data_IF_181967846501
#
_entry.id   IF_181967846501
#
_cell.length_a   1.000
_cell.length_b   1.000
_cell.length_c   1.000
_cell.angle_alpha   90.00
_cell.angle_beta   90.00
_cell.angle_gamma   90.00
#
_symmetry.space_group_name_H-M   'P 1'
#
loop_
_entity.id
_entity.type
_entity.pdbx_description
1 polymer ?
#
# COMPACT_ATOMS: atom_id res chain seq x y z
N UNK A 1 -40.43 -6.29 9.27
CA UNK A 1 -38.89 -5.72 9.75
C UNK A 1 -39.16 -4.42 10.47
N UNK A 2 -38.78 -4.44 11.71
CA UNK A 2 -39.19 -3.51 12.92
C UNK A 2 -38.08 -2.20 12.36
N UNK A 3 -37.88 -1.28 11.89
CA UNK A 3 -36.99 -0.34 11.95
C UNK A 3 -36.73 -0.01 13.41
N UNK A 4 -35.19 -0.28 13.88
CA UNK A 4 -34.25 -0.09 14.64
C UNK A 4 -34.82 1.28 15.47
N UNK A 5 -35.20 1.57 16.75
CA UNK A 5 -35.86 2.55 17.81
C UNK A 5 -34.30 3.51 17.06
N UNK A 6 -35.14 4.91 16.91
CA UNK A 6 -34.10 5.65 17.16
C UNK A 6 -33.49 6.30 17.78
N UNK A 7 -33.10 5.54 19.48
CA UNK A 7 -32.52 5.69 20.51
C UNK A 7 -31.39 4.30 19.93
N UNK A 8 -31.43 3.45 19.40
CA UNK A 8 -30.97 2.11 19.08
C UNK A 8 -30.10 2.49 17.76
N UNK A 9 -30.49 3.42 16.49
CA UNK A 9 -29.80 4.06 15.62
C UNK A 9 -28.55 4.67 16.46
N UNK A 10 -28.43 6.02 16.99
CA UNK A 10 -27.76 6.29 17.67
C UNK A 10 -27.00 5.45 18.40
N UNK A 11 -27.21 4.89 19.27
CA UNK A 11 -26.32 3.95 20.17
C UNK A 11 -25.05 3.40 19.40
N UNK A 12 -25.31 3.17 18.28
CA UNK A 12 -24.45 2.35 17.19
C UNK A 12 -23.81 3.81 16.58
N UNK A 13 -24.38 4.45 16.33
CA UNK A 13 -23.52 5.31 15.47
C UNK A 13 -22.59 5.88 16.57
N UNK A 14 -23.13 6.11 17.92
CA UNK A 14 -21.62 5.89 19.03
C UNK A 14 -20.81 5.33 18.77
N UNK A 15 -20.97 4.44 18.81
CA UNK A 15 -20.14 3.18 18.65
C UNK A 15 -19.25 3.12 17.26
N UNK A 16 -19.94 3.12 16.65
CA UNK A 16 -18.94 3.42 15.59
C UNK A 16 -17.75 4.28 15.08
N UNK A 17 -18.36 6.02 16.23
CA UNK A 17 -17.58 6.85 15.96
C UNK A 17 -16.60 6.47 17.27
N UNK A 18 -17.07 6.23 18.27
CA UNK A 18 -16.27 5.76 19.27
C UNK A 18 -14.87 4.60 18.93
N UNK A 19 -14.68 4.15 17.69
CA UNK A 19 -13.83 3.42 17.09
C UNK A 19 -13.13 4.23 16.54
N UNK A 20 -13.68 5.14 15.66
CA UNK A 20 -12.66 6.12 14.81
C UNK A 20 -12.16 6.67 15.60
N UNK A 21 -12.08 6.89 16.52
CA UNK A 21 -12.36 8.12 17.55
C UNK A 21 -11.04 7.32 17.82
N UNK A 22 -10.34 6.27 18.59
CA UNK A 22 -9.78 5.28 18.71
C UNK A 22 -8.93 4.91 18.32
N UNK A 23 -9.41 4.86 17.41
CA UNK A 23 -8.16 4.62 15.76
C UNK A 23 -7.14 5.98 15.59
N UNK A 24 -7.84 6.83 15.79
CA UNK A 24 -7.18 8.37 15.83
C UNK A 24 -6.25 8.20 16.61
N UNK A 25 -6.88 8.36 17.82
CA UNK A 25 -6.09 8.88 18.91
C UNK A 25 -4.62 7.80 18.90
N UNK A 26 -5.16 6.30 18.48
CA UNK A 26 -3.81 5.25 18.83
C UNK A 26 -2.83 5.59 17.66
N UNK A 27 -3.25 6.62 16.74
CA UNK A 27 -2.20 6.55 15.74
C UNK A 27 -1.47 7.90 16.14
N UNK A 28 -2.20 8.90 16.23
CA UNK A 28 -1.82 9.88 17.10
C UNK A 28 -0.62 9.70 18.11
N UNK A 29 -1.03 8.99 18.95
CA UNK A 29 0.22 8.46 20.35
C UNK A 29 0.74 7.74 19.87
N UNK A 30 0.58 6.54 19.18
CA UNK A 30 2.04 5.86 18.80
C UNK A 30 2.81 6.88 17.62
N UNK A 31 2.65 7.85 17.48
CA UNK A 31 3.46 8.47 16.34
C UNK A 31 3.39 9.70 16.77
N UNK A 32 3.64 9.72 17.95
CA UNK A 32 3.66 11.40 18.42
C UNK A 32 4.83 12.02 18.61
N UNK A 33 6.09 11.02 18.12
CA UNK A 33 7.82 11.87 18.36
C UNK A 33 7.29 12.79 16.81
N UNK A 34 6.39 12.41 15.93
CA UNK A 34 6.16 12.86 14.15
C UNK A 34 5.52 14.24 14.94
N UNK A 35 4.39 13.90 15.70
CA UNK A 35 3.80 15.05 16.06
C UNK A 35 3.83 16.66 15.73
N UNK A 36 5.21 16.39 16.69
CA UNK A 36 6.30 17.56 16.91
C UNK A 36 6.95 18.61 15.79
N UNK A 37 7.20 17.45 14.86
CA UNK A 37 8.03 17.97 13.77
C UNK A 37 7.33 17.73 12.88
N UNK A 38 5.94 17.71 12.38
CA UNK A 38 5.57 17.41 11.40
C UNK A 38 5.30 18.02 9.57
N UNK A 39 5.97 19.07 9.74
CA UNK A 39 6.51 20.16 8.74
C UNK A 39 8.09 19.69 8.28
N UNK A 40 9.19 19.47 9.40
CA UNK A 40 10.16 19.69 9.27
C UNK A 40 10.55 18.48 9.19
N UNK A 41 10.28 17.31 10.22
CA UNK A 41 11.39 16.02 10.26
C UNK A 41 10.55 14.39 9.88
N UNK A 42 11.25 13.57 9.74
CA UNK A 42 10.76 12.79 8.88
C UNK A 42 11.47 11.52 9.45
N UNK A 43 10.49 10.60 10.66
CA UNK A 43 11.40 9.34 10.79
C UNK A 43 12.68 8.85 10.63
N UNK A 44 13.77 8.66 11.42
CA UNK A 44 15.39 8.26 10.72
C UNK A 44 15.18 6.54 11.05
N UNK A 45 15.49 6.08 9.65
CA UNK A 45 15.83 4.93 9.57
C UNK A 45 17.78 4.51 9.80
N UNK A 46 17.91 3.90 11.39
CA UNK A 46 19.20 3.65 11.56
C UNK A 46 19.78 2.48 10.11
N UNK A 47 19.84 2.46 8.85
CA UNK A 47 20.13 1.47 7.89
C UNK A 47 21.47 2.01 7.72
N UNK A 48 22.77 1.22 7.17
CA UNK A 48 23.96 1.80 6.36
C UNK A 48 23.36 2.53 5.49
N UNK A 49 22.61 2.28 4.12
CA UNK A 49 22.55 2.55 2.85
C UNK A 49 21.62 4.17 3.56
N UNK A 50 21.27 4.53 4.50
CA UNK A 50 20.57 5.87 4.38
C UNK A 50 19.06 5.96 4.89
N UNK A 51 18.10 6.69 4.37
CA UNK A 51 16.92 6.64 5.24
C UNK A 51 15.79 6.99 3.65
N UNK A 52 15.01 6.09 3.77
CA UNK A 52 13.97 5.86 2.68
C UNK A 52 13.41 6.56 2.61
N UNK A 53 12.68 7.22 4.41
CA UNK A 53 11.92 7.85 4.86
C UNK A 53 11.84 9.25 3.51
N UNK A 54 13.23 9.87 3.21
CA UNK A 54 13.36 11.45 2.27
C UNK A 54 13.04 10.68 0.74
N UNK A 55 13.72 9.68 0.56
CA UNK A 55 13.21 9.12 -0.90
C UNK A 55 11.69 8.85 -0.80
N UNK A 56 10.58 8.64 -0.02
CA UNK A 56 9.03 8.42 -0.21
C UNK A 56 8.73 10.12 -0.51
N UNK A 57 9.22 11.12 0.35
CA UNK A 57 8.67 12.63 0.23
C UNK A 57 9.25 13.05 -0.82
N UNK A 58 10.38 12.85 -1.57
CA UNK A 58 10.84 12.88 -2.78
C UNK A 58 9.98 12.45 -4.08
N UNK A 59 9.59 11.17 -4.17
CA UNK A 59 8.91 10.55 -4.78
C UNK A 59 7.20 11.21 -5.01
N UNK A 60 6.85 11.62 -3.30
CA UNK A 60 5.69 11.98 -3.45
C UNK A 60 5.26 13.50 -3.91
N UNK A 61 6.39 14.23 -4.05
CA UNK A 61 6.51 15.77 -4.20
C UNK A 61 6.86 15.62 -5.57
N UNK A 62 7.67 14.60 -6.54
CA UNK A 62 7.64 14.58 -7.68
C UNK A 62 6.51 14.02 -8.49
N UNK A 63 5.80 13.05 -7.69
CA UNK A 63 4.35 12.75 -8.38
C UNK A 63 3.48 14.03 -8.55
N UNK A 64 3.22 14.47 -7.60
CA UNK A 64 2.58 15.21 -7.62
C UNK A 64 2.70 16.50 -8.44
N UNK A 65 4.28 17.10 -8.53
CA UNK A 65 4.90 18.34 -9.38
C UNK A 65 4.53 18.03 -11.17
N UNK A 66 5.32 16.53 -11.31
CA UNK A 66 4.94 16.24 -12.70
C UNK A 66 3.54 16.13 -13.09
N UNK A 67 2.57 15.60 -12.31
CA UNK A 67 0.87 15.48 -12.37
C UNK A 67 0.24 16.55 -12.58
N UNK A 68 0.93 17.99 -12.08
CA UNK A 68 0.61 19.40 -12.24
C UNK A 68 1.56 20.16 -13.61
N UNK A 69 2.62 19.93 -13.93
CA UNK A 69 3.59 20.67 -14.93
C UNK A 69 3.43 19.43 -16.27
N UNK A 70 4.32 18.29 -16.38
CA UNK A 70 4.14 17.54 -17.07
C UNK A 70 3.56 16.14 -16.82
N UNK A 71 2.47 15.83 -17.27
CA UNK A 71 1.56 14.38 -16.96
C UNK A 71 2.42 13.38 -17.68
N UNK A 72 3.18 13.74 -18.81
CA UNK A 72 3.60 13.02 -19.89
C UNK A 72 4.84 12.50 -19.49
N UNK A 73 6.02 13.34 -18.83
CA UNK A 73 7.04 13.37 -18.34
C UNK A 73 6.91 12.71 -16.74
N UNK A 74 5.79 12.08 -16.21
CA UNK A 74 5.50 11.27 -15.22
C UNK A 74 6.83 10.15 -14.65
N UNK A 75 7.11 10.16 -15.49
CA UNK A 75 8.13 8.68 -15.13
C UNK A 75 9.88 9.05 -15.48
N UNK A 76 10.16 10.38 -15.67
CA UNK A 76 10.81 10.73 -16.26
C UNK A 76 11.53 11.71 -14.80
N UNK A 77 11.41 11.02 -13.62
CA UNK A 77 12.14 11.50 -12.96
C UNK A 77 13.50 12.34 -12.96
N UNK A 78 13.39 13.47 -11.63
CA UNK A 78 14.95 13.93 -11.54
C UNK A 78 16.59 13.23 -10.84
N UNK A 79 16.37 12.05 -10.97
CA UNK A 79 17.00 11.13 -10.39
C UNK A 79 18.07 10.19 -11.59
N UNK A 80 18.89 10.06 -11.94
CA UNK A 80 20.05 9.10 -12.19
C UNK A 80 19.98 9.85 -13.65
N UNK A 81 20.25 11.11 -13.72
CA UNK A 81 20.49 11.78 -15.11
C UNK A 81 22.03 10.64 -15.35
N UNK A 82 22.11 10.55 -16.60
CA UNK A 82 21.22 10.59 -18.41
C UNK A 82 20.10 9.73 -18.19
N UNK A 83 20.03 8.52 -17.45
CA UNK A 83 18.79 7.57 -17.83
C UNK A 83 17.53 8.40 -17.92
N UNK A 84 16.67 7.51 -18.60
CA UNK A 84 15.13 7.68 -18.77
C UNK A 84 14.30 6.74 -17.68
N UNK A 85 13.14 7.42 -17.67
CA UNK A 85 12.13 6.42 -16.65
C UNK A 85 12.58 6.42 -15.66
N UNK A 86 13.29 6.84 -15.14
CA UNK A 86 14.17 6.74 -13.60
C UNK A 86 13.35 7.03 -12.53
N UNK A 87 11.69 7.11 -12.32
CA UNK A 87 10.91 6.71 -11.42
C UNK A 87 10.70 5.22 -11.65
N UNK A 88 10.97 4.72 -12.80
CA UNK A 88 10.27 3.40 -12.74
C UNK A 88 11.75 2.54 -11.91
N UNK A 89 12.19 2.96 -11.32
CA UNK A 89 13.91 2.05 -10.70
C UNK A 89 13.45 2.11 -9.52
N UNK A 90 12.38 3.06 -8.82
CA UNK A 90 11.51 2.73 -7.43
C UNK A 90 10.37 2.56 -7.12
N UNK A 91 9.41 2.76 -6.31
CA UNK A 91 8.50 2.53 -6.08
C UNK A 91 7.31 3.77 -6.26
N UNK A 92 7.04 4.09 -7.40
CA UNK A 92 6.12 5.08 -7.77
C UNK A 92 5.16 5.54 -6.68
N UNK A 93 4.64 6.54 -5.84
CA UNK A 93 3.23 6.41 -5.40
C UNK A 93 2.24 7.44 -6.21
N UNK A 94 2.25 7.31 -7.16
CA UNK A 94 1.02 7.68 -7.75
C UNK A 94 -0.34 7.55 -7.56
N UNK A 95 -0.57 6.81 -6.74
CA UNK A 95 -1.94 6.40 -6.71
C UNK A 95 -1.97 6.95 -5.21
N UNK A 96 -1.25 7.44 -4.08
CA UNK A 96 -1.30 8.52 -3.02
C UNK A 96 -1.43 9.87 -4.03
N UNK A 97 -0.25 10.02 -4.71
CA UNK A 97 0.17 11.31 -4.68
C UNK A 97 -1.38 12.32 -5.63
N UNK A 98 -2.50 11.09 -6.40
CA UNK A 98 -3.57 11.56 -6.51
C UNK A 98 -4.40 11.91 -5.26
N UNK A 99 -4.47 10.54 -4.37
CA UNK A 99 -5.68 10.78 -3.40
C UNK A 99 -5.06 12.45 -2.71
N UNK A 100 -3.89 12.59 -2.49
CA UNK A 100 -3.49 13.86 -1.70
C UNK A 100 -2.90 14.95 -2.04
N UNK A 101 -3.57 15.48 -3.37
CA UNK A 101 -3.86 16.52 -4.35
C UNK A 101 -4.21 17.74 -3.83
N UNK A 102 -5.74 17.38 -2.92
CA UNK A 102 -6.10 18.59 -1.83
C UNK A 102 -4.87 19.18 -0.72
N UNK A 103 -4.46 18.39 -0.17
CA UNK A 103 -3.05 18.92 0.36
C UNK A 103 -1.89 19.35 -0.31
N UNK A 104 -1.61 19.08 -1.80
CA UNK A 104 -0.98 19.75 -2.44
C UNK A 104 -1.63 21.05 -2.47
N UNK A 105 -2.55 21.73 -2.62
CA UNK A 105 -3.48 22.78 -2.68
C UNK A 105 -3.57 23.58 -1.50
N UNK A 106 -3.20 22.93 -0.58
CA UNK A 106 -3.02 23.72 0.91
C UNK A 106 -1.77 23.64 1.21
N UNK A 107 -0.79 23.31 0.86
CA UNK A 107 0.47 23.46 1.06
C UNK A 107 1.56 23.13 0.02
N UNK A 108 2.52 24.02 0.42
CA UNK A 108 3.77 23.51 -1.19
C UNK A 108 4.45 22.66 0.00
N UNK A 109 4.38 22.19 1.25
CA UNK A 109 5.33 21.41 1.94
C UNK A 109 4.96 20.02 1.79
N UNK A 110 6.32 19.52 1.16
CA UNK A 110 6.23 17.88 0.59
C UNK A 110 6.10 17.15 2.11
N UNK A 111 7.12 17.32 3.10
CA UNK A 111 7.39 16.85 4.21
C UNK A 111 5.80 16.35 5.34
N UNK A 112 5.49 17.55 5.46
CA UNK A 112 4.22 17.84 5.84
C UNK A 112 2.75 17.28 5.15
N UNK A 113 3.04 17.03 3.77
CA UNK A 113 1.90 15.99 3.36
C UNK A 113 2.25 14.33 4.03
N UNK A 114 3.40 13.88 3.38
CA UNK A 114 4.11 12.94 3.97
C UNK A 114 3.39 12.72 5.16
N UNK A 115 4.34 13.68 6.07
CA UNK A 115 3.67 13.15 7.47
C UNK A 115 2.34 12.77 7.43
N UNK A 116 1.71 13.53 7.51
CA UNK A 116 0.40 13.56 7.21
C UNK A 116 -0.61 12.31 6.47
N UNK A 117 -0.04 11.26 5.76
CA UNK A 117 -0.64 10.07 5.09
C UNK A 117 0.22 9.54 6.21
N UNK A 118 1.37 9.19 6.36
CA UNK A 118 2.08 8.50 7.41
C UNK A 118 0.79 8.92 9.09
N UNK A 119 1.19 9.88 9.42
CA UNK A 119 0.20 9.63 10.92
C UNK A 119 -1.27 9.05 10.37
N UNK A 120 -1.95 9.25 9.19
CA UNK A 120 -3.27 8.97 9.33
C UNK A 120 -3.43 7.26 8.86
N UNK A 121 -2.25 6.85 8.36
CA UNK A 121 -2.44 5.41 7.55
C UNK A 121 -2.69 4.27 8.60
N UNK A 122 -2.58 4.37 9.86
CA UNK A 122 -2.60 3.13 10.73
C UNK A 122 -3.83 2.91 11.05
N UNK A 123 -4.55 4.37 11.13
CA UNK A 123 -6.32 4.72 11.46
C UNK A 123 -6.86 4.59 10.35
N UNK A 124 -6.81 4.75 9.15
CA UNK A 124 -7.29 4.63 7.64
C UNK A 124 -7.58 2.93 7.63
N UNK A 125 -5.93 2.32 7.90
CA UNK A 125 -6.34 0.79 8.03
C UNK A 125 -7.18 -0.13 8.63
N UNK A 126 -7.52 0.16 10.08
CA UNK A 126 -8.10 0.20 11.10
C UNK A 126 -9.93 0.51 10.47
N UNK A 127 -10.30 1.20 10.23
CA UNK A 127 -11.51 1.50 9.72
C UNK A 127 -11.65 0.82 8.04
N UNK A 128 -10.63 0.86 7.61
CA UNK A 128 -11.10 -0.18 6.29
C UNK A 128 -11.10 -1.71 6.85
N UNK A 129 -10.22 -2.06 7.38
CA UNK A 129 -10.35 -3.57 7.87
C UNK A 129 -12.11 -3.50 9.00
N UNK A 130 -12.00 -2.61 10.06
CA UNK A 130 -12.97 -2.50 11.09
C UNK A 130 -14.52 -2.41 9.85
N UNK A 131 -14.92 -1.82 8.97
CA UNK A 131 -16.18 -1.65 7.45
C UNK A 131 -15.97 -3.41 7.33
N UNK A 132 -14.86 -4.20 7.06
CA UNK A 132 -14.74 -4.92 6.38
C UNK A 132 -15.34 -6.22 7.23
N UNK A 133 -14.92 -6.06 8.44
CA UNK A 133 -14.71 -7.21 9.87
C UNK A 133 -16.16 -7.06 9.83
N UNK A 134 -17.08 -5.79 10.36
CA UNK A 134 -18.16 -5.84 10.88
C UNK A 134 -19.10 -6.38 9.99
N UNK A 135 -19.05 -6.47 8.29
CA UNK A 135 -19.93 -6.88 7.14
C UNK A 135 -19.70 -8.31 7.47
N UNK A 136 -18.48 -8.98 8.01
CA UNK A 136 -18.08 -10.46 7.65
C UNK A 136 -18.60 -11.18 9.02
N UNK A 137 -18.69 -10.38 10.04
CA UNK A 137 -18.59 -10.89 11.73
C UNK A 137 -19.98 -10.54 12.40
N UNK A 138 -20.94 -9.38 11.98
CA UNK A 138 -21.96 -8.81 12.34
C UNK A 138 -21.40 -8.12 13.72
N UNK A 139 -20.49 -7.94 14.67
CA UNK A 139 -19.95 -8.28 15.84
C UNK A 139 -19.03 -7.07 16.06
N UNK A 140 -19.66 -6.00 16.59
CA UNK A 140 -18.55 -4.91 16.19
C UNK A 140 -17.27 -4.93 17.63
N UNK A 141 -17.59 -5.86 18.79
CA UNK A 141 -16.21 -5.81 19.33
C UNK A 141 -15.23 -6.53 18.34
N UNK A 142 -15.88 -8.12 17.95
CA UNK A 142 -14.82 -8.74 16.56
C UNK A 142 -14.39 -8.21 15.93
N UNK A 143 -14.97 -7.24 15.17
CA UNK A 143 -14.63 -6.35 14.18
C UNK A 143 -13.44 -5.32 15.01
N UNK A 144 -13.60 -5.01 15.89
CA UNK A 144 -12.67 -3.93 17.04
C UNK A 144 -11.65 -4.17 16.59
N UNK A 145 -11.59 -5.39 17.33
CA UNK A 145 -10.46 -6.32 17.62
C UNK A 145 -9.72 -6.57 16.40
N UNK A 146 -10.49 -7.21 15.49
CA UNK A 146 -9.29 -7.40 14.26
C UNK A 146 -8.61 -5.97 13.60
N UNK A 147 -9.38 -5.01 13.56
CA UNK A 147 -8.94 -3.82 13.21
C UNK A 147 -7.71 -3.46 13.87
N UNK A 148 -7.94 -3.61 15.47
CA UNK A 148 -6.70 -3.23 16.04
C UNK A 148 -5.62 -3.93 15.46
N UNK A 149 -6.01 -5.33 15.82
CA UNK A 149 -4.48 -6.14 15.05
C UNK A 149 -3.80 -5.98 13.58
N UNK A 150 -4.63 -5.40 12.41
CA UNK A 150 -4.38 -4.74 11.90
C UNK A 150 -3.48 -3.81 11.66
N UNK A 151 -4.17 -2.80 11.34
CA UNK A 151 -3.85 -1.20 11.61
C UNK A 151 -2.82 -0.57 12.64
N UNK A 152 -2.69 -1.67 13.75
CA UNK A 152 -1.47 -1.30 14.74
C UNK A 152 -0.49 -2.04 14.93
N UNK A 153 -0.38 -3.39 14.28
CA UNK A 153 0.29 -4.54 14.45
C UNK A 153 1.53 -3.86 14.44
N UNK A 154 2.42 -4.09 15.43
CA UNK A 154 4.22 -3.54 15.79
C UNK A 154 5.25 -3.58 14.85
N UNK A 155 4.49 -4.65 13.54
CA UNK A 155 5.58 -4.63 12.64
C UNK A 155 5.55 -3.06 11.75
N UNK A 156 4.02 -2.55 11.54
CA UNK A 156 4.06 -1.04 10.83
C UNK A 156 4.99 0.35 11.52
N UNK A 157 5.18 -0.05 12.64
CA UNK A 157 5.83 1.49 13.42
C UNK A 157 7.27 0.34 13.67
N UNK A 158 7.94 0.10 13.00
CA UNK A 158 8.93 -0.95 13.34
C UNK A 158 9.68 -0.84 11.89
N UNK A 159 8.83 -1.61 10.82
CA UNK A 159 9.61 -1.62 10.07
C UNK A 159 8.89 -0.54 8.48
N UNK A 160 7.72 -0.44 9.34
CA UNK A 160 7.11 0.19 7.70
C UNK A 160 7.11 1.98 7.63
N UNK A 161 7.54 2.56 8.89
CA UNK A 161 7.84 3.68 8.51
C UNK A 161 8.11 4.91 8.14
N UNK A 162 8.88 4.18 7.19
CA UNK A 162 9.10 4.65 6.02
C UNK A 162 8.52 5.04 4.60
N UNK A 163 8.08 3.76 4.92
CA UNK A 163 7.55 2.90 3.05
C UNK A 163 6.06 3.27 3.27
N UNK A 164 5.36 4.41 3.07
CA UNK A 164 4.10 4.83 2.74
C UNK A 164 3.37 4.05 2.02
N UNK A 165 3.92 3.55 1.13
CA UNK A 165 3.52 2.40 -0.11
C UNK A 165 3.02 1.18 1.28
N UNK A 166 3.75 0.84 1.98
CA UNK A 166 3.40 -0.56 2.48
C UNK A 166 2.50 0.10 3.91
N UNK A 167 2.55 1.24 4.75
CA UNK A 167 1.69 1.54 5.68
C UNK A 167 0.60 1.52 5.18
N UNK A 168 0.53 2.11 3.70
CA UNK A 168 -1.76 2.88 3.20
C UNK A 168 -2.14 1.07 2.40
N UNK A 169 -2.05 0.61 3.90
CA UNK A 169 -2.47 -1.00 3.56
C UNK A 169 -4.22 -0.84 3.34
N UNK A 170 -4.86 -0.30 3.91
CA UNK A 170 -6.16 0.28 3.76
C UNK A 170 -6.95 -0.17 2.19
N UNK A 171 -6.17 -0.17 1.21
CA UNK A 171 -6.92 -0.30 -0.31
C UNK A 171 -7.33 -1.40 -0.10
N UNK A 172 -6.75 -2.65 0.48
CA UNK A 172 -6.96 -4.50 0.70
C UNK A 172 -8.32 -4.64 1.10
N UNK A 173 -8.17 -4.10 2.40
CA UNK A 173 -9.74 -4.04 3.20
C UNK A 173 -10.72 -3.71 2.09
N UNK A 174 -10.54 -2.48 1.60
CA UNK A 174 -11.60 -1.60 1.09
C UNK A 174 -12.05 -2.52 -0.33
N UNK A 175 -11.17 -2.92 -0.99
CA UNK A 175 -11.30 -3.65 -2.32
C UNK A 175 -12.65 -5.15 -2.13
N UNK A 176 -12.01 -5.68 -0.96
CA UNK A 176 -12.84 -6.76 -0.46
C UNK A 176 -14.33 -6.28 -0.08
N UNK A 177 -14.15 -5.16 0.62
CA UNK A 177 -15.70 -4.67 1.33
C UNK A 177 -16.64 -4.14 -0.23
N UNK A 178 -15.98 -3.81 -0.79
CA UNK A 178 -16.57 -3.30 -2.30
C UNK A 178 -17.00 -4.53 -2.98
N UNK A 179 -15.93 -5.10 -3.62
CA UNK A 179 -16.48 -6.33 -4.29
C UNK A 179 -17.32 -7.06 -3.48
N UNK A 180 -17.64 -7.23 -2.12
CA UNK A 180 -18.61 -8.28 -1.71
C UNK A 180 -20.17 -7.24 -1.72
N UNK A 181 -19.76 -6.12 -1.56
CA UNK A 181 -21.27 -4.86 -1.91
C UNK A 181 -21.48 -5.50 -3.11
N UNK A 182 -20.77 -5.10 -4.61
CA UNK A 182 -21.35 -5.21 -5.61
C UNK A 182 -21.31 -6.94 -5.96
N UNK A 183 -21.32 -7.73 -5.46
CA UNK A 183 -21.60 -9.31 -5.70
C UNK A 183 -23.00 -9.53 -4.44
N UNK A 184 -23.31 -8.97 -3.65
CA UNK A 184 -24.36 -9.02 -2.62
C UNK A 184 -25.64 -8.36 -2.96
N UNK A 185 -25.43 -6.54 -3.45
CA UNK A 185 -26.38 -6.49 -4.35
C UNK A 185 -26.75 -5.40 -5.68
N UNK A 186 -26.09 -6.19 -6.55
CA UNK A 186 -25.90 -6.32 -7.79
C UNK A 186 -26.01 -4.63 -7.96
N UNK A 187 -24.67 -4.52 -7.59
CA UNK A 187 -24.34 -3.11 -7.73
C UNK A 187 -23.18 -2.93 -8.65
N UNK A 188 -24.01 -2.41 -9.53
CA UNK A 188 -22.61 -1.67 -11.07
C UNK A 188 -21.40 -0.77 -10.46
N UNK A 189 -21.78 0.17 -9.72
CA UNK A 189 -21.33 1.41 -8.73
C UNK A 189 -20.27 1.08 -7.60
N UNK A 190 -20.37 -0.47 -6.32
CA UNK A 190 -19.43 -0.92 -5.85
C UNK A 190 -18.49 -1.37 -6.65
N UNK A 191 -18.81 -1.96 -8.04
CA UNK A 191 -17.62 -3.07 -8.83
C UNK A 191 -16.72 -2.00 -9.52
N UNK A 192 -17.63 -0.89 -10.06
CA UNK A 192 -16.66 0.37 -10.32
C UNK A 192 -15.52 1.22 -9.15
N UNK A 193 -16.06 1.35 -7.86
CA UNK A 193 -15.25 1.62 -6.94
C UNK A 193 -14.71 1.14 -6.62
N UNK A 194 -14.45 -0.76 -6.76
CA UNK A 194 -13.48 -1.55 -6.36
C UNK A 194 -12.31 -1.57 -7.68
N UNK A 195 -12.83 -1.67 -8.66
CA UNK A 195 -11.87 -1.34 -9.95
C UNK A 195 -10.91 -0.38 -9.85
N UNK A 196 -11.01 0.76 -8.91
CA UNK A 196 -10.95 1.84 -8.43
C UNK A 196 -9.40 2.16 -7.84
N UNK A 197 -10.25 1.17 -6.59
CA UNK A 197 -9.44 1.21 -5.14
C UNK A 197 -7.85 -0.24 -5.72
N UNK A 198 -8.42 -0.77 -6.67
CA UNK A 198 -7.91 -2.09 -7.05
C UNK A 198 -6.47 -1.14 -7.94
N UNK A 199 -6.50 -0.03 -8.79
CA UNK A 199 -6.07 0.73 -9.44
C UNK A 199 -4.93 1.50 -8.51
N UNK A 200 -5.62 1.86 -7.92
CA UNK A 200 -5.08 3.18 -6.92
C UNK A 200 -3.69 2.34 -6.08
N UNK A 201 -4.17 1.29 -5.65
CA UNK A 201 -3.22 0.16 -5.10
C UNK A 201 -2.05 0.07 -5.94
N UNK A 202 -2.46 -0.53 -6.99
CA UNK A 202 -1.28 -0.79 -7.88
C UNK A 202 -0.36 0.43 -8.28
N UNK A 203 -0.96 1.36 -8.20
CA UNK A 203 -0.19 2.71 -8.57
C UNK A 203 0.62 3.62 -7.01
N UNK A 204 0.03 2.88 -6.07
CA UNK A 204 0.88 3.22 -4.81
C UNK A 204 1.91 2.36 -4.63
N UNK A 205 2.34 1.43 -5.54
CA UNK A 205 3.95 0.89 -5.54
C UNK A 205 3.62 -0.37 -6.18
N UNK A 206 4.12 -1.20 -7.47
CA UNK A 206 3.93 -2.82 -7.93
C UNK A 206 5.76 -2.64 -8.57
N UNK A 207 6.67 -3.60 -7.71
CA UNK A 207 8.05 -4.14 -8.56
C UNK A 207 7.46 -4.71 -9.12
N UNK A 208 7.68 -4.42 -10.51
CA UNK A 208 7.54 -5.32 -11.64
C UNK A 208 8.39 -5.92 -12.15
N UNK A 209 9.61 -6.43 -11.50
CA UNK A 209 10.42 -7.47 -11.88
C UNK A 209 10.19 -7.87 -13.37
N UNK A 210 10.87 -7.62 -14.39
CA UNK A 210 10.95 -8.05 -15.74
C UNK A 210 10.92 -9.43 -15.74
N UNK A 211 10.51 -10.38 -16.24
CA UNK A 211 10.85 -11.49 -15.81
C UNK A 211 11.85 -11.98 -16.33
N UNK A 212 13.37 -12.35 -15.65
CA UNK A 212 14.65 -12.85 -16.21
C UNK A 212 14.58 -13.54 -17.19
N UNK A 213 14.85 -12.92 -18.52
CA UNK A 213 15.13 -14.41 -19.83
C UNK A 213 15.68 -15.59 -19.79
N UNK A 214 16.40 -16.07 -18.22
CA UNK A 214 16.73 -17.45 -17.91
C UNK A 214 16.40 -18.60 -17.28
N UNK A 215 14.56 -18.58 -17.35
CA UNK A 215 14.05 -19.49 -17.07
C UNK A 215 13.55 -20.63 -17.86
N UNK A 216 13.61 -20.25 -19.34
CA UNK A 216 13.66 -21.06 -20.46
C UNK A 216 14.63 -21.55 -21.50
N UNK A 217 15.31 -22.48 -20.38
CA UNK A 217 16.41 -23.65 -21.17
C UNK A 217 17.16 -24.11 -20.77
N UNK A 218 16.78 -25.10 -20.16
CA UNK A 218 17.22 -26.30 -20.19
C UNK A 218 16.13 -27.64 -19.83
N UNK A 219 15.43 -28.06 -21.11
CA UNK A 219 14.82 -29.48 -21.42
C UNK A 219 14.83 -29.73 -22.51
N UNK A 220 15.09 -31.04 -22.39
CA UNK A 220 15.28 -32.01 -23.92
C UNK A 220 16.55 -31.93 -24.31
N UNK A 221 17.55 -32.92 -23.97
CA UNK A 221 17.77 -34.42 -24.85
C UNK A 221 18.52 -35.49 -24.11
N UNK A 222 18.38 -36.18 -23.52
CA UNK A 222 18.30 -37.49 -22.98
C UNK A 222 17.95 -38.85 -24.13
N UNK A 223 17.59 -38.75 -25.63
CA UNK A 223 18.01 -39.52 -26.21
C UNK A 223 19.04 -40.46 -26.87
N UNK A 224 19.78 -41.59 -26.67
CA UNK A 224 20.07 -42.29 -27.03
C UNK A 224 21.19 -42.58 -28.56
N UNK A 225 22.22 -43.09 -28.14
CA UNK A 225 23.29 -44.10 -28.88
C UNK A 225 23.84 -45.38 -27.92
N UNK A 226 23.28 -46.02 -27.39
CA UNK A 226 23.67 -47.77 -27.14
C UNK A 226 23.65 -48.53 -28.58
N UNK A 227 24.46 -48.72 -29.23
CA UNK A 227 25.38 -49.78 -29.64
C UNK A 227 26.39 -49.54 -30.27
N UNK A 228 27.51 -50.61 -29.68
CA UNK A 228 27.85 -51.50 -29.73
C UNK A 228 29.37 -51.89 -30.88
N UNK A 229 30.46 -51.99 -30.36
CA UNK A 229 31.44 -52.71 -31.02
C UNK A 229 32.37 -53.07 -30.01
N UNK A 230 32.35 -54.81 -29.36
CA UNK A 230 33.31 -55.39 -28.71
C UNK A 230 34.55 -56.04 -29.51
N UNK A 231 35.49 -55.59 -28.63
CA UNK A 231 36.71 -56.78 -29.20
C UNK A 231 37.71 -56.06 -29.68
N UNK A 232 38.52 -55.88 -29.15
CA UNK A 232 40.23 -56.22 -29.78
C UNK A 232 41.55 -55.19 -28.41
N UNK A 233 41.97 -56.51 -28.37
CA UNK A 233 43.06 -57.09 -27.99
C UNK A 233 44.14 -56.95 -26.75
N UNK A 234 44.76 -58.16 -26.49
CA UNK A 234 45.85 -58.04 -25.37
C UNK A 234 46.89 -57.65 -25.97
N UNK A 235 47.66 -57.61 -24.88
CA UNK A 235 49.60 -56.75 -25.47
C UNK A 235 49.81 -55.02 -25.09
N UNK A 236 50.83 -54.69 -24.38
CA UNK A 236 52.23 -55.02 -23.89
C UNK A 236 51.99 -54.24 -21.86
#
# INVERSE_FOLDING_TARGET
MRSPSPEGSRRRWAWHLGAALLFAALAVGGQRGLVAGLGDHVFFQELPAGNDCLLHVWTLAWDQHALATDPAGVLDANIFYPYPRTLLYSDHLLGLAVLLVPFRLATANPVLIHNLVTLAAPALDALALYALALTLTGEPGAALLGALLYGFAPLRFTADRCQIQMLAAWWLPLLFLLARRAIAHDRVRDGLLAGIVLALQGLTGIWRSPPSPSSFRSGSRTAGSRRASASRARSR
#
